data_IF_254634497878
#
_entry.id   IF_254634497878
#
_cell.length_a   1.000
_cell.length_b   1.000
_cell.length_c   1.000
_cell.angle_alpha   90.00
_cell.angle_beta   90.00
_cell.angle_gamma   90.00
#
_symmetry.space_group_name_H-M   'P 1'
#
loop_
_entity.id
_entity.type
_entity.pdbx_description
1 polymer ?
#
# COMPACT_ATOMS: atom_id res chain seq x y z
N UNK A 1 24.10 26.03 18.55
CA UNK A 1 25.30 24.30 17.75
C UNK A 1 24.22 23.49 18.12
N UNK A 2 23.67 22.62 17.18
CA UNK A 2 24.00 22.31 16.12
C UNK A 2 22.71 22.87 15.00
N UNK A 3 22.86 23.60 13.95
CA UNK A 3 22.22 24.09 12.79
C UNK A 3 21.28 23.17 12.09
N UNK A 4 20.01 23.53 11.98
CA UNK A 4 18.55 22.96 11.28
C UNK A 4 19.16 23.90 10.41
N UNK A 5 19.73 23.22 8.78
CA UNK A 5 19.90 24.38 7.84
C UNK A 5 18.38 24.34 6.63
N UNK A 6 17.84 25.28 6.85
CA UNK A 6 16.31 25.51 6.03
C UNK A 6 16.40 24.21 5.54
N UNK A 7 15.53 23.78 5.19
CA UNK A 7 14.59 22.59 4.60
C UNK A 7 13.40 23.61 3.50
N UNK A 8 13.70 24.33 2.06
CA UNK A 8 13.18 24.48 1.32
C UNK A 8 11.57 23.43 1.66
N UNK A 9 10.64 24.13 1.85
CA UNK A 9 9.03 23.05 1.31
C UNK A 9 9.15 23.23 0.21
N UNK A 10 9.67 21.95 -0.29
CA UNK A 10 9.80 21.78 -1.78
C UNK A 10 7.84 20.65 -1.77
N UNK A 11 7.09 21.21 -2.54
CA UNK A 11 5.65 20.98 -1.83
C UNK A 11 5.19 18.74 -2.69
N UNK A 12 6.12 18.35 -2.89
CA UNK A 12 6.55 16.70 -2.79
C UNK A 12 7.11 16.19 -1.80
N UNK A 13 6.77 16.20 -0.42
CA UNK A 13 7.85 15.65 0.98
C UNK A 13 7.76 14.01 0.30
N UNK A 14 9.00 13.57 0.43
CA UNK A 14 8.91 12.00 -0.10
C UNK A 14 9.82 11.89 1.03
N UNK A 15 9.07 10.34 1.38
CA UNK A 15 9.93 10.13 2.89
C UNK A 15 10.49 8.57 2.49
N UNK A 16 11.66 7.92 3.84
CA UNK A 16 11.93 6.92 4.02
C UNK A 16 11.61 5.84 4.58
N UNK A 17 10.84 4.65 3.95
CA UNK A 17 10.23 3.60 5.36
C UNK A 17 10.26 2.65 5.58
N UNK A 18 10.77 1.61 6.56
CA UNK A 18 10.99 0.69 6.42
C UNK A 18 9.83 -0.56 6.14
N UNK A 19 9.72 -1.47 5.71
CA UNK A 19 8.79 -2.43 5.34
C UNK A 19 8.69 -3.38 6.02
N UNK A 20 7.71 -3.82 6.75
CA UNK A 20 7.57 -4.88 7.93
C UNK A 20 6.70 -6.18 7.60
N UNK A 21 6.63 -7.33 7.20
CA UNK A 21 5.36 -8.14 6.96
C UNK A 21 5.90 -8.83 5.53
N UNK A 22 5.13 -9.89 5.60
CA UNK A 22 4.61 -10.70 4.67
C UNK A 22 3.90 -10.60 3.66
N UNK A 23 2.74 -10.09 3.56
CA UNK A 23 1.49 -9.34 2.34
C UNK A 23 1.93 -9.12 1.40
N UNK A 24 3.36 -8.72 1.06
CA UNK A 24 3.51 -8.09 0.12
C UNK A 24 4.66 -8.97 -0.90
N UNK A 25 4.90 -9.66 -0.31
CA UNK A 25 6.15 -11.39 -0.54
C UNK A 25 5.39 -11.47 -2.03
N UNK A 26 6.30 -11.40 -2.70
CA UNK A 26 7.48 -11.71 -3.35
C UNK A 26 8.02 -9.83 -3.42
N UNK A 27 7.42 -9.35 -4.34
CA UNK A 27 7.65 -7.92 -4.07
C UNK A 27 8.35 -7.07 -2.75
N UNK A 28 8.28 -7.28 -2.24
CA UNK A 28 8.51 -6.43 -0.69
C UNK A 28 8.87 -7.88 0.10
N UNK A 29 10.05 -7.35 0.70
CA UNK A 29 10.66 -8.13 1.81
C UNK A 29 10.62 -9.71 1.06
N UNK A 30 11.64 -9.90 0.14
CA UNK A 30 11.63 -11.28 -0.86
C UNK A 30 12.48 -12.23 -0.05
N UNK A 31 11.93 -12.88 0.03
CA UNK A 31 12.12 -14.13 1.21
C UNK A 31 14.08 -15.05 1.26
N UNK A 32 15.00 -13.85 0.57
CA UNK A 32 16.11 -14.03 0.79
C UNK A 32 17.36 -13.91 2.05
N UNK A 33 16.49 -13.35 2.80
CA UNK A 33 17.40 -13.49 4.04
C UNK A 33 16.10 -12.23 5.00
N UNK A 34 15.47 -13.63 6.19
CA UNK A 34 14.81 -13.24 7.24
C UNK A 34 15.46 -11.49 8.23
N UNK A 35 16.01 -11.34 7.58
CA UNK A 35 17.12 -10.22 8.11
C UNK A 35 16.63 -9.01 7.31
N UNK A 36 16.32 -9.10 6.04
CA UNK A 36 16.73 -8.09 5.46
C UNK A 36 15.53 -7.54 5.33
N UNK A 37 15.28 -6.11 5.63
CA UNK A 37 13.65 -5.44 5.31
C UNK A 37 14.23 -4.46 4.10
N UNK A 38 13.20 -3.86 3.50
CA UNK A 38 12.92 -3.27 2.46
C UNK A 38 12.40 -1.84 3.04
N UNK A 39 13.73 -1.10 2.53
CA UNK A 39 13.76 0.62 2.65
C UNK A 39 13.12 0.86 1.49
N UNK A 40 11.62 1.45 1.39
CA UNK A 40 11.03 2.18 0.07
C UNK A 40 11.26 3.63 0.24
N UNK A 41 10.95 4.09 -0.94
CA UNK A 41 10.58 5.79 -1.02
C UNK A 41 8.77 5.75 -1.29
N UNK A 42 8.41 6.34 -0.31
CA UNK A 42 6.97 7.16 -0.43
C UNK A 42 6.92 8.59 -1.02
N UNK A 43 5.59 8.52 -1.66
CA UNK A 43 5.48 9.96 -1.80
C UNK A 43 4.31 10.18 -1.47
N UNK A 44 3.97 11.45 -0.65
CA UNK A 44 3.13 11.62 0.73
C UNK A 44 2.42 11.94 -0.25
N UNK A 45 2.15 12.70 -1.07
CA UNK A 45 1.31 13.81 -1.95
C UNK A 45 0.60 13.65 -3.00
N UNK A 46 1.11 12.12 -3.31
CA UNK A 46 0.13 11.44 -4.41
C UNK A 46 -0.95 11.64 -4.06
N UNK A 47 -1.92 12.18 -5.03
CA UNK A 47 -3.26 12.10 -4.97
C UNK A 47 -4.46 10.91 -5.72
N UNK A 48 -3.65 11.17 -7.02
CA UNK A 48 -4.12 10.00 -8.34
C UNK A 48 -3.48 9.18 -8.26
N UNK A 49 -4.19 7.80 -8.07
CA UNK A 49 -4.13 5.97 -8.34
C UNK A 49 -4.08 5.53 -9.37
N UNK A 50 -3.60 4.73 -9.48
CA UNK A 50 -3.27 3.75 -11.10
C UNK A 50 -3.43 2.36 -10.56
N UNK A 51 -4.41 1.51 -11.00
CA UNK A 51 -4.16 -0.11 -10.85
C UNK A 51 -2.58 -0.83 -10.96
N UNK A 52 -2.43 -1.43 -9.81
CA UNK A 52 -0.67 -2.20 -9.82
C UNK A 52 -0.10 -0.95 -9.28
N UNK A 53 -0.55 0.16 -8.70
CA UNK A 53 -0.05 1.21 -7.45
C UNK A 53 0.64 0.38 -6.46
N UNK A 54 1.67 0.33 -5.62
CA UNK A 54 2.14 -0.09 -4.52
C UNK A 54 1.31 1.29 -3.54
N UNK A 55 0.51 0.57 -2.51
CA UNK A 55 0.29 1.69 -1.29
C UNK A 55 0.18 1.74 0.17
N UNK A 56 0.78 2.77 0.76
CA UNK A 56 0.44 2.95 2.26
C UNK A 56 -1.15 3.02 2.74
N UNK A 57 -1.84 2.86 3.73
CA UNK A 57 -3.42 2.64 4.08
C UNK A 57 -3.47 2.60 5.64
N UNK A 58 -3.99 3.35 5.86
CA UNK A 58 -4.74 2.54 7.69
C UNK A 58 -5.26 1.94 7.23
N UNK A 59 -5.52 1.18 8.19
CA UNK A 59 -6.37 0.16 8.21
C UNK A 59 -7.97 0.69 8.80
N UNK A 60 -8.80 -0.01 7.67
CA UNK A 60 -10.37 0.54 7.68
C UNK A 60 -11.02 0.28 9.02
N UNK A 61 -10.43 -0.13 9.74
CA UNK A 61 -11.05 -0.31 11.48
C UNK A 61 -10.29 -0.16 12.79
N UNK A 62 -9.38 0.22 12.45
CA UNK A 62 -8.27 0.54 13.15
C UNK A 62 -6.75 1.57 12.72
N UNK A 63 -7.41 2.43 13.22
CA UNK A 63 -6.32 4.44 12.45
C UNK A 63 -5.01 4.34 13.01
N UNK A 64 -4.87 3.33 13.78
CA UNK A 64 -2.70 3.15 14.17
C UNK A 64 -2.51 2.45 13.66
N UNK A 65 -3.00 1.63 12.27
CA UNK A 65 -2.15 0.42 11.88
C UNK A 65 -2.03 0.90 10.06
N UNK A 66 -0.78 0.71 10.26
CA UNK A 66 -0.57 1.09 8.84
C UNK A 66 -0.15 -0.45 7.97
N UNK A 67 -0.71 -0.45 6.50
CA UNK A 67 -0.52 -1.49 5.97
C UNK A 67 -0.34 -1.33 4.28
N UNK A 68 0.67 -2.08 3.63
CA UNK A 68 1.20 -2.15 2.35
C UNK A 68 0.43 -2.82 1.79
N UNK A 69 -0.04 -2.38 0.47
CA UNK A 69 -1.04 -3.42 -0.19
C UNK A 69 -0.71 -2.36 -1.92
N UNK A 70 -1.46 -3.39 -2.72
CA UNK A 70 -1.40 -3.24 -4.31
C UNK A 70 -2.88 -2.98 -4.83
N UNK A 71 -3.11 -1.99 -5.49
CA UNK A 71 -4.42 -1.67 -5.91
C UNK A 71 -4.91 -2.52 -7.17
N UNK A 72 -5.66 -3.27 -7.06
CA UNK A 72 -5.86 -4.05 -8.28
C UNK A 72 -7.14 -3.84 -9.22
N UNK A 73 -8.14 -2.88 -8.04
CA UNK A 73 -9.13 -1.99 -9.08
C UNK A 73 -9.04 -0.72 -8.98
N UNK A 74 -10.41 -0.04 -9.20
CA UNK A 74 -10.42 1.57 -8.87
C UNK A 74 -12.00 1.62 -8.91
N UNK A 75 -12.44 2.77 -9.02
CA UNK A 75 -14.28 2.93 -9.00
C UNK A 75 -14.81 2.38 -10.23
N UNK A 76 -16.10 2.02 -10.43
CA UNK A 76 -16.83 1.30 -11.71
C UNK A 76 -15.87 -0.02 -12.60
N UNK A 77 -14.63 -0.85 -11.62
CA UNK A 77 -14.66 -1.69 -11.93
C UNK A 77 -15.16 -2.39 -11.19
N UNK A 78 -15.21 -4.30 -11.84
CA UNK A 78 -15.69 -5.28 -11.84
C UNK A 78 -14.61 -5.93 -11.30
N UNK A 79 -14.75 -6.56 -9.90
CA UNK A 79 -13.69 -7.27 -9.51
C UNK A 79 -14.10 -8.62 -8.93
N UNK A 80 -13.86 -9.99 -9.67
CA UNK A 80 -13.71 -11.40 -8.75
C UNK A 80 -12.95 -11.56 -7.43
N UNK A 81 -13.74 -11.26 -6.47
CA UNK A 81 -13.00 -11.88 -5.23
C UNK A 81 -12.39 -13.58 -4.86
N UNK A 82 -11.55 -13.31 -4.19
CA UNK A 82 -11.51 -14.65 -3.99
C UNK A 82 -11.61 -15.07 -2.44
N UNK A 83 -11.48 -15.95 -1.76
CA UNK A 83 -11.89 -16.26 -0.43
C UNK A 83 -11.06 -15.47 0.82
N UNK A 84 -11.59 -15.26 1.55
CA UNK A 84 -12.88 -15.09 2.43
C UNK A 84 -13.84 -14.18 1.85
N UNK A 85 -13.76 -13.83 1.12
CA UNK A 85 -15.14 -12.81 -0.27
C UNK A 85 -16.46 -13.68 -0.34
N UNK A 86 -17.27 -13.27 0.15
CA UNK A 86 -18.75 -14.36 -0.12
C UNK A 86 -18.96 -13.74 -1.26
N UNK A 87 -19.20 -12.39 -2.19
CA UNK A 87 -19.56 -12.07 -3.36
C UNK A 87 -18.76 -13.23 -4.62
N UNK A 88 -19.21 -13.27 -5.65
CA UNK A 88 -18.62 -13.63 -6.67
C UNK A 88 -18.35 -12.67 -7.78
N UNK A 89 -18.81 -11.34 -7.69
CA UNK A 89 -18.40 -10.20 -8.28
C UNK A 89 -18.52 -8.94 -7.09
N UNK A 90 -17.89 -7.98 -7.23
CA UNK A 90 -17.82 -6.85 -6.70
C UNK A 90 -17.83 -5.73 -7.51
N UNK A 91 -18.43 -4.72 -7.65
CA UNK A 91 -17.99 -3.54 -8.71
C UNK A 91 -18.02 -2.66 -7.71
N UNK A 92 -16.85 -1.61 -7.82
CA UNK A 92 -16.07 -0.72 -6.84
C UNK A 92 -16.94 0.28 -6.67
N UNK A 93 -17.53 1.06 -5.82
CA UNK A 93 -17.89 2.04 -5.71
C UNK A 93 -17.70 3.40 -6.15
N UNK A 94 -18.11 4.69 -6.23
CA UNK A 94 -17.22 5.85 -6.65
C UNK A 94 -16.27 6.28 -5.70
N UNK A 95 -14.95 6.45 -5.82
CA UNK A 95 -14.23 7.26 -4.58
C UNK A 95 -13.55 6.16 -3.80
N UNK A 96 -13.61 4.69 -4.37
CA UNK A 96 -12.85 3.42 -3.83
C UNK A 96 -12.51 2.34 -4.35
N UNK A 97 -11.33 1.56 -3.99
CA UNK A 97 -10.84 1.15 -4.77
C UNK A 97 -10.74 -0.04 -3.89
N UNK A 98 -10.17 -1.32 -4.44
CA UNK A 98 -9.96 -2.77 -4.04
C UNK A 98 -8.59 -3.04 -4.08
N UNK A 99 -7.68 -3.34 -2.91
CA UNK A 99 -6.61 -3.99 -2.83
C UNK A 99 -6.19 -5.18 -2.25
N UNK A 100 -5.20 -5.33 -2.54
CA UNK A 100 -4.80 -6.91 -2.22
C UNK A 100 -3.36 -6.78 -1.66
N UNK A 101 -3.27 -8.22 -1.06
CA UNK A 101 -1.42 -8.46 -0.83
C UNK A 101 -1.24 -9.10 -1.92
N UNK A 102 0.23 -9.03 -2.22
CA UNK A 102 0.93 -9.79 -3.03
C UNK A 102 1.16 -11.23 -2.73
N UNK A 103 0.74 -11.77 -1.26
CA UNK A 103 0.87 -12.53 -0.43
C UNK A 103 0.09 -13.03 0.10
N UNK A 104 -1.82 -14.40 -0.85
CA UNK A 104 -2.59 -13.90 -0.12
C UNK A 104 -2.51 -15.03 1.09
N UNK A 105 -2.00 -15.57 1.78
CA UNK A 105 -1.87 -16.35 2.45
C UNK A 105 -1.90 -15.64 4.25
N UNK A 106 -0.87 -14.47 3.92
CA UNK A 106 -0.57 -13.63 5.10
C UNK A 106 -1.28 -12.07 4.87
N UNK A 107 -2.37 -12.39 4.21
CA UNK A 107 -2.80 -10.67 4.03
C UNK A 107 -4.28 -10.46 4.53
N UNK A 108 -4.68 -9.34 4.87
CA UNK A 108 -5.31 -8.80 5.45
C UNK A 108 -5.61 -7.46 4.18
N UNK A 109 -7.20 -7.90 3.71
CA UNK A 109 -6.99 -7.05 2.72
C UNK A 109 -8.52 -7.03 1.68
N UNK A 110 -9.01 -6.42 0.59
CA UNK A 110 -9.97 -6.22 0.11
C UNK A 110 -10.87 -7.30 0.31
N UNK A 111 -10.37 -8.58 -0.27
CA UNK A 111 -10.77 -9.46 -0.09
C UNK A 111 -11.63 -10.00 1.75
N UNK A 112 -11.30 -9.18 2.49
CA UNK A 112 -11.72 -9.74 4.03
C UNK A 112 -12.65 -8.15 4.34
N UNK A 113 -12.17 -7.10 3.66
CA UNK A 113 -13.01 -5.97 4.03
C UNK A 113 -13.64 -5.32 3.20
N UNK A 114 -13.70 -6.01 1.81
CA UNK A 114 -14.69 -5.27 0.45
C UNK A 114 -13.69 -3.99 0.21
N UNK A 115 -14.47 -3.48 -0.55
CA UNK A 115 -13.99 -1.93 -1.59
C UNK A 115 -13.85 -0.96 0.04
N UNK A 116 -12.48 -0.22 -0.49
CA UNK A 116 -12.13 0.59 0.56
C UNK A 116 -11.93 2.01 -0.13
N UNK A 117 -12.39 3.30 0.83
CA UNK A 117 -12.29 4.43 0.73
C UNK A 117 -10.79 4.77 0.21
N UNK A 118 -10.82 5.66 -1.02
CA UNK A 118 -9.04 6.05 -1.11
C UNK A 118 -8.83 6.93 -0.61
N UNK A 119 -9.65 7.55 0.36
CA UNK A 119 -9.06 8.28 1.41
C UNK A 119 -8.50 7.93 2.09
N UNK A 120 -8.55 6.56 2.76
CA UNK A 120 -7.58 5.54 3.33
C UNK A 120 -5.78 5.66 2.94
N UNK A 121 -5.90 5.80 1.90
CA UNK A 121 -4.66 5.77 1.29
C UNK A 121 -3.93 6.85 2.27
N UNK A 122 -2.60 6.72 2.68
CA UNK A 122 -1.97 7.69 3.20
C UNK A 122 -0.64 8.12 2.46
N UNK A 123 -0.13 6.64 1.46
CA UNK A 123 1.09 7.23 0.87
C UNK A 123 0.92 6.52 -0.52
N UNK A 124 2.14 7.05 -1.76
CA UNK A 124 2.51 5.72 -2.59
C UNK A 124 3.65 5.47 -2.75
N UNK A 125 3.97 4.31 -2.48
CA UNK A 125 4.91 4.11 -2.99
C UNK A 125 6.11 3.76 -4.43
N UNK A 126 7.19 4.79 -4.32
CA UNK A 126 7.55 4.72 -5.72
C UNK A 126 8.36 3.98 -6.19
N UNK A 127 9.51 3.70 -5.31
CA UNK A 127 11.20 2.82 -5.30
C UNK A 127 11.37 2.27 -4.32
N UNK A 128 11.66 0.92 -4.45
CA UNK A 128 12.40 -0.18 -3.49
C UNK A 128 13.97 0.49 -3.32
N UNK A 129 14.58 0.80 -2.23
CA UNK A 129 15.87 1.67 -1.90
C UNK A 129 17.23 0.62 -1.62
N UNK A 130 16.45 -0.67 -0.97
CA UNK A 130 17.86 -1.13 -0.07
C UNK A 130 16.71 -2.88 -0.13
N UNK A 131 17.01 -3.65 -0.22
CA UNK A 131 18.54 -4.59 -0.97
C UNK A 131 18.87 -3.50 -2.14
N UNK A 132 19.86 -3.11 -2.04
CA UNK A 132 20.80 -2.61 -3.54
C UNK A 132 20.50 -3.84 -4.47
N UNK A 133 20.05 -3.75 -5.69
CA UNK A 133 20.68 -4.70 -6.37
C UNK A 133 21.73 -4.51 -6.92
#
# INVERSE_FOLDING_TARGET
MKDISNSMKNERTYSLVQINGLSMQPTLNPNTSKLKKDIIIINNHQKTFKKGDLVLLYHPSDPKILLSKRIIGLEGDIIKPIQPHKDSFVRIPLGYCWIEGDDPFHSQDSNTFGPIPIGLISSKLEIIIYPFN
#
